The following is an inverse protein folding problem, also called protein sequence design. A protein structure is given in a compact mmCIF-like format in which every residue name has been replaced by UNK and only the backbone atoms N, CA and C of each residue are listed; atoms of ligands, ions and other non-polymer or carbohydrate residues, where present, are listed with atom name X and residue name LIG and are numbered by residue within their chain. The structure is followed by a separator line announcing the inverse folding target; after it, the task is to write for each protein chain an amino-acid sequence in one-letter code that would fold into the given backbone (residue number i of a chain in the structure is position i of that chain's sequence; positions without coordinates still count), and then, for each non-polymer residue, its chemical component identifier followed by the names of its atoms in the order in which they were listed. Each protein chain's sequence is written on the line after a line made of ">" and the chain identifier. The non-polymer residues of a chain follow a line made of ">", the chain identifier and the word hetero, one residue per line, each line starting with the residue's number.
data_IF_272494948347
#
_entry.id   IF_272494948347
#
_cell.length_a   1.000
_cell.length_b   1.000
_cell.length_c   1.000
_cell.angle_alpha   90.00
_cell.angle_beta   90.00
_cell.angle_gamma   90.00
#
_symmetry.space_group_name_H-M   'P 1'
#
loop_
_entity.id
_entity.type
_entity.pdbx_description
1 polymer ?
#
# COMPACT_ATOMS: atom_id res chain seq x y z
N UNK A 1 -7.58 13.20 -15.23
CA UNK A 1 -8.54 14.02 -14.67
C UNK A 1 -8.73 14.50 -15.99
N UNK A 2 -10.11 14.73 -16.83
CA UNK A 2 -10.33 15.42 -17.77
C UNK A 2 -10.37 17.06 -17.93
N UNK A 3 -9.91 17.34 -18.86
CA UNK A 3 -10.05 18.73 -18.48
C UNK A 3 -11.87 19.95 -18.61
N UNK A 4 -12.75 18.60 -18.73
CA UNK A 4 -13.94 18.68 -18.73
C UNK A 4 -14.09 18.42 -17.33
N UNK A 5 -13.73 18.23 -16.02
CA UNK A 5 -13.73 17.74 -14.68
C UNK A 5 -13.09 19.44 -14.33
N UNK A 6 -12.21 19.96 -14.64
CA UNK A 6 -11.98 21.12 -14.46
C UNK A 6 -12.43 22.60 -14.30
N UNK A 7 -13.14 22.60 -15.90
CA UNK A 7 -14.21 23.40 -16.32
C UNK A 7 -14.96 23.48 -15.74
N UNK A 8 -16.12 22.33 -15.37
CA UNK A 8 -16.83 22.29 -14.35
C UNK A 8 -16.84 23.09 -13.01
N UNK A 9 -15.87 22.31 -12.33
CA UNK A 9 -15.20 22.64 -10.91
C UNK A 9 -15.26 24.28 -10.96
N UNK A 10 -14.32 25.03 -11.91
CA UNK A 10 -14.15 26.26 -12.36
C UNK A 10 -15.23 27.28 -12.05
N UNK A 11 -16.73 26.48 -12.99
CA UNK A 11 -17.72 27.17 -13.28
C UNK A 11 -18.86 26.73 -11.71
N UNK A 12 -18.70 26.32 -10.97
CA UNK A 12 -19.41 25.72 -9.86
C UNK A 12 -18.95 26.86 -8.77
N UNK A 13 -17.73 26.76 -8.50
CA UNK A 13 -16.76 27.75 -7.68
C UNK A 13 -17.08 29.15 -7.81
N UNK A 14 -17.03 29.32 -9.49
CA UNK A 14 -17.20 31.02 -9.83
C UNK A 14 -18.89 31.13 -9.28
N UNK A 15 -19.96 29.96 -9.82
CA UNK A 15 -21.20 30.27 -9.08
C UNK A 15 -21.46 30.77 -7.85
N UNK A 16 -20.78 29.75 -6.91
CA UNK A 16 -20.73 30.03 -5.46
C UNK A 16 -20.41 31.48 -4.64
N UNK A 17 -19.30 32.18 -5.55
CA UNK A 17 -19.01 32.94 -5.75
C UNK A 17 -19.96 33.94 -5.54
N UNK A 18 -20.60 34.17 -6.96
CA UNK A 18 -21.26 34.94 -7.62
C UNK A 18 -22.67 34.88 -6.29
N UNK A 19 -22.65 33.99 -6.21
CA UNK A 19 -23.99 33.93 -4.90
C UNK A 19 -23.93 34.15 -3.64
N UNK A 20 -22.82 34.02 -3.59
CA UNK A 20 -21.97 34.74 -1.73
C UNK A 20 -22.04 36.32 -2.05
N UNK A 21 -21.56 37.13 -3.18
CA UNK A 21 -21.53 38.21 -3.81
C UNK A 21 -23.00 38.86 -3.71
N UNK A 22 -23.81 38.27 -4.22
CA UNK A 22 -24.88 38.86 -4.35
C UNK A 22 -26.18 38.82 -3.02
N UNK A 23 -25.70 37.94 -1.97
CA UNK A 23 -26.33 37.72 -1.05
C UNK A 23 -25.96 38.97 -0.05
N UNK A 24 -24.15 39.07 0.24
CA UNK A 24 -24.04 39.81 0.78
C UNK A 24 -24.21 41.40 0.78
N UNK A 25 -24.12 41.67 -0.97
CA UNK A 25 -24.74 42.26 -1.54
C UNK A 25 -26.43 43.33 -0.75
N UNK A 26 -27.14 42.15 -0.99
CA UNK A 26 -28.73 42.36 -0.87
C UNK A 26 -28.51 42.13 0.95
N UNK A 27 -27.41 42.56 1.66
CA UNK A 27 -28.15 41.96 3.33
C UNK A 27 -27.56 43.36 4.02
N UNK A 28 -27.15 44.40 3.60
CA UNK A 28 -26.46 45.54 4.03
C UNK A 28 -26.85 45.99 5.03
N UNK A 29 -28.35 46.00 5.34
CA UNK A 29 -28.67 46.66 6.86
C UNK A 29 -28.42 45.41 8.03
N UNK A 30 -27.82 45.02 7.64
CA UNK A 30 -27.90 43.97 9.29
C UNK A 30 -25.94 43.07 9.04
N UNK A 31 -24.93 44.16 8.45
CA UNK A 31 -23.88 43.62 8.65
C UNK A 31 -22.94 42.70 9.64
N UNK A 32 -23.26 43.40 10.49
CA UNK A 32 -22.24 42.32 11.43
C UNK A 32 -22.87 40.69 11.47
N UNK A 33 -24.99 40.85 11.00
CA UNK A 33 -24.69 39.28 11.10
C UNK A 33 -24.71 38.77 9.98
N UNK A 34 -24.75 39.24 8.77
CA UNK A 34 -24.02 38.57 7.32
C UNK A 34 -22.52 38.22 7.59
N UNK A 35 -21.75 39.37 8.05
CA UNK A 35 -20.65 38.97 8.09
C UNK A 35 -19.89 37.50 9.26
N UNK A 36 -21.18 37.39 10.11
CA UNK A 36 -20.67 35.84 11.35
C UNK A 36 -21.39 35.16 10.25
N UNK A 37 -22.05 35.17 9.12
CA UNK A 37 -23.18 33.98 8.65
C UNK A 37 -21.80 33.57 7.63
N UNK A 38 -21.35 34.38 6.86
CA UNK A 38 -20.28 33.86 5.81
C UNK A 38 -19.11 33.66 6.61
N UNK A 39 -18.34 33.99 7.56
CA UNK A 39 -17.63 33.44 8.82
C UNK A 39 -17.77 31.72 8.46
N UNK A 40 -18.94 31.36 9.55
CA UNK A 40 -19.44 30.42 9.60
C UNK A 40 -19.20 29.47 8.27
N UNK A 41 -19.73 29.60 6.88
CA UNK A 41 -19.63 29.14 6.26
C UNK A 41 -18.34 28.62 5.31
N UNK A 42 -17.20 30.25 5.41
CA UNK A 42 -15.99 30.10 5.23
C UNK A 42 -15.37 28.45 5.82
N UNK A 43 -15.72 28.51 7.27
CA UNK A 43 -15.02 27.44 8.37
C UNK A 43 -16.01 25.96 7.65
N UNK A 44 -16.99 25.93 7.58
CA UNK A 44 -17.57 24.98 6.60
C UNK A 44 -17.17 24.47 5.54
N UNK A 45 -16.24 25.16 4.51
CA UNK A 45 -15.67 24.60 3.49
C UNK A 45 -14.82 24.34 3.67
N UNK A 46 -14.14 25.40 4.67
CA UNK A 46 -12.51 25.03 4.69
C UNK A 46 -12.22 23.39 5.88
N UNK A 47 -13.59 22.99 6.32
CA UNK A 47 -13.58 21.84 7.12
C UNK A 47 -13.83 20.88 6.26
N UNK A 48 -14.93 21.31 5.18
CA UNK A 48 -15.60 19.81 4.11
C UNK A 48 -13.63 19.88 3.44
N UNK A 49 -12.81 21.11 2.78
CA UNK A 49 -11.76 20.50 2.10
C UNK A 49 -10.27 19.81 2.84
N UNK A 50 -10.49 20.21 3.91
CA UNK A 50 -9.43 19.66 5.26
C UNK A 50 -9.80 18.08 5.41
N UNK A 51 -11.19 17.78 5.37
CA UNK A 51 -11.18 16.54 5.36
C UNK A 51 -11.47 15.77 4.25
N UNK A 52 -11.84 16.23 3.02
CA UNK A 52 -11.15 15.68 1.80
C UNK A 52 -9.89 15.19 1.21
N UNK A 53 -9.77 16.64 1.60
CA UNK A 53 -7.65 16.68 0.99
C UNK A 53 -7.04 15.75 2.36
N UNK A 54 -7.68 15.02 3.83
CA UNK A 54 -6.79 14.73 4.18
C UNK A 54 -6.76 13.09 4.78
N UNK A 55 -8.29 13.00 3.60
CA UNK A 55 -9.32 11.57 4.14
C UNK A 55 -8.00 10.31 3.34
N UNK A 56 -6.92 10.88 2.56
CA UNK A 56 -6.41 9.75 1.58
C UNK A 56 -5.06 9.37 2.73
N UNK A 57 -4.48 10.64 3.37
CA UNK A 57 -3.48 10.40 4.21
C UNK A 57 -4.09 8.88 5.78
N UNK A 58 -4.72 9.63 5.77
CA UNK A 58 -5.76 8.82 7.43
C UNK A 58 -5.75 7.79 6.84
N UNK A 59 -6.41 7.42 5.41
CA UNK A 59 -6.94 5.59 4.99
C UNK A 59 -5.67 5.07 4.63
N UNK A 60 -4.41 5.71 4.25
CA UNK A 60 -3.25 5.22 4.18
C UNK A 60 -2.71 4.49 5.59
N UNK A 61 -2.56 5.51 6.80
CA UNK A 61 -2.16 5.17 7.68
C UNK A 61 -3.29 4.08 8.49
N UNK A 62 -4.56 4.19 8.35
CA UNK A 62 -5.34 2.46 8.56
C UNK A 62 -5.72 1.64 8.01
N UNK A 63 -4.47 0.99 6.98
CA UNK A 63 -4.11 -0.13 6.37
C UNK A 63 -4.72 -0.94 7.64
N UNK A 64 -5.49 -2.48 7.43
CA UNK A 64 -5.42 -3.01 8.49
C UNK A 64 -4.23 -3.79 8.39
N UNK A 65 -3.27 -4.13 9.98
CA UNK A 65 -1.91 -4.11 9.86
C UNK A 65 -1.84 -5.45 10.00
N UNK A 66 -0.53 -6.29 9.19
CA UNK A 66 -0.22 -7.60 9.91
C UNK A 66 -0.54 -7.74 11.49
N UNK A 67 -1.13 -8.55 12.21
CA UNK A 67 -1.43 -9.33 13.31
C UNK A 67 -0.75 -9.98 13.99
N UNK A 68 0.15 -9.53 14.42
CA UNK A 68 1.48 -11.01 14.93
C UNK A 68 0.70 -11.07 16.52
N UNK A 69 0.44 -12.63 16.72
CA UNK A 69 0.13 -13.02 18.04
C UNK A 69 1.17 -13.73 18.55
N UNK A 70 1.46 -14.00 19.89
CA UNK A 70 2.85 -13.87 20.88
C UNK A 70 2.38 -15.77 20.50
N UNK A 71 2.00 -16.07 19.97
CA UNK A 71 1.87 -17.86 20.10
C UNK A 71 2.16 -18.47 18.09
N UNK A 72 3.10 -17.38 17.73
CA UNK A 72 3.60 -17.70 16.44
C UNK A 72 2.15 -17.51 15.73
N UNK A 73 1.18 -17.02 15.57
CA UNK A 73 0.15 -17.21 14.76
C UNK A 73 0.08 -15.99 14.08
N UNK A 74 0.29 -15.52 12.68
CA UNK A 74 0.22 -14.61 11.58
C UNK A 74 -0.88 -14.39 11.28
N UNK A 75 -1.37 -13.01 11.57
CA UNK A 75 -3.29 -12.76 10.53
C UNK A 75 -3.14 -11.27 9.58
N UNK A 76 -3.06 -12.08 8.08
CA UNK A 76 -3.23 -11.56 6.85
C UNK A 76 -4.49 -11.07 6.78
N UNK A 77 -4.56 -9.48 7.05
CA UNK A 77 -5.91 -9.37 5.98
C UNK A 77 -6.07 -8.95 4.75
N UNK A 78 -7.35 -9.56 4.45
CA UNK A 78 -7.23 -8.98 2.85
C UNK A 78 -7.26 -7.67 2.47
N UNK A 79 -6.82 -7.29 1.86
CA UNK A 79 -6.23 -5.93 1.46
C UNK A 79 -7.85 -5.64 0.17
N UNK A 80 -7.94 -4.52 0.37
CA UNK A 80 -9.08 -3.83 -0.85
C UNK A 80 -8.82 -4.27 -2.56
N UNK A 81 -7.11 -4.39 -2.74
CA UNK A 81 -7.76 -5.37 -4.11
C UNK A 81 -7.36 -6.83 -4.20
N UNK A 82 -7.93 -7.45 -3.00
CA UNK A 82 -7.93 -8.74 -3.04
C UNK A 82 -6.96 -9.66 -2.50
N UNK A 83 -5.67 -9.00 -2.19
CA UNK A 83 -4.63 -9.89 -2.10
C UNK A 83 -4.13 -10.06 -0.64
N UNK A 84 -3.25 -10.90 -0.13
CA UNK A 84 -3.03 -10.75 1.05
C UNK A 84 -1.18 -10.21 0.73
N UNK A 85 -0.73 -9.12 2.16
CA UNK A 85 0.37 -8.64 1.99
C UNK A 85 0.86 -8.70 3.85
N UNK A 86 2.52 -9.63 3.30
CA UNK A 86 3.10 -10.05 4.69
C UNK A 86 4.23 -9.55 4.36
N UNK A 87 4.83 -8.59 5.71
CA UNK A 87 6.34 -7.06 5.83
C UNK A 87 6.97 -8.78 6.79
N UNK A 88 8.27 -8.59 6.06
CA UNK A 88 8.99 -9.52 6.60
C UNK A 88 10.42 -8.84 6.84
N UNK A 89 11.18 -8.57 7.64
CA UNK A 89 12.44 -8.46 7.69
C UNK A 89 13.38 -8.87 7.34
N UNK A 90 13.52 -8.72 5.56
CA UNK A 90 14.68 -9.27 5.01
C UNK A 90 15.99 -8.75 5.42
N UNK A 91 17.24 -9.30 5.65
CA UNK A 91 18.68 -8.99 6.40
C UNK A 91 18.40 -7.61 7.02
N UNK A 92 17.27 -7.42 7.72
CA UNK A 92 16.60 -6.45 8.75
C UNK A 92 15.93 -5.23 8.40
N UNK A 93 15.62 -5.16 6.78
CA UNK A 93 15.46 -4.42 5.89
C UNK A 93 13.88 -4.76 5.90
N UNK A 94 12.61 -3.80 5.79
CA UNK A 94 11.07 -4.40 6.21
C UNK A 94 11.00 -4.14 4.57
N UNK A 95 10.66 -5.46 4.26
CA UNK A 95 9.94 -5.73 2.60
C UNK A 95 8.93 -6.21 2.88
N UNK A 96 7.81 -5.67 1.65
CA UNK A 96 6.83 -6.11 1.78
C UNK A 96 6.31 -6.92 0.31
N UNK A 97 5.75 -8.20 0.94
CA UNK A 97 5.82 -9.47 0.20
C UNK A 97 4.08 -9.48 -0.46
N UNK A 98 4.00 -9.66 -1.61
CA UNK A 98 2.33 -10.18 -1.72
C UNK A 98 2.59 -11.71 -1.91
N UNK A 99 1.36 -12.45 -1.12
CA UNK A 99 1.66 -13.49 -0.61
C UNK A 99 0.80 -13.96 -1.98
N UNK A 100 1.53 -15.28 -2.91
CA UNK A 100 1.46 -15.87 -3.64
C UNK A 100 1.34 -17.06 -3.80
N UNK A 101 0.27 -17.99 -3.98
CA UNK A 101 0.29 -19.93 -3.20
C UNK A 101 0.89 -20.05 -4.90
N UNK A 102 0.60 -19.81 -5.85
CA UNK A 102 1.06 -19.72 -7.25
C UNK A 102 2.90 -19.75 -7.99
N UNK A 103 3.44 -19.01 -6.89
CA UNK A 103 4.73 -18.92 -7.13
C UNK A 103 5.60 -19.55 -6.02
N UNK A 104 6.58 -20.58 -6.75
CA UNK A 104 7.40 -21.88 -6.21
C UNK A 104 8.11 -21.34 -5.09
N UNK A 105 8.71 -20.04 -5.25
CA UNK A 105 9.59 -19.49 -4.41
C UNK A 105 9.33 -17.94 -3.83
N UNK A 106 10.43 -17.68 -3.51
CA UNK A 106 10.42 -16.08 -2.54
C UNK A 106 11.30 -15.91 -4.53
N UNK A 107 10.06 -14.31 -4.62
CA UNK A 107 11.23 -13.88 -6.03
C UNK A 107 10.79 -12.16 -5.01
N UNK A 108 12.19 -11.26 -5.48
CA UNK A 108 12.75 -9.94 -4.79
C UNK A 108 12.62 -9.08 -5.95
N UNK A 109 11.92 -8.26 -5.70
CA UNK A 109 12.24 -6.95 -7.03
C UNK A 109 13.76 -6.95 -6.85
N UNK A 110 14.25 -5.91 -7.79
CA UNK A 110 15.38 -5.84 -7.62
C UNK A 110 15.93 -4.78 -6.83
N UNK A 111 14.50 -3.74 -6.64
CA UNK A 111 15.09 -2.78 -5.65
C UNK A 111 14.50 -2.73 -4.25
N UNK A 112 13.88 -4.33 -4.24
CA UNK A 112 13.70 -4.46 -2.71
C UNK A 112 14.97 -5.46 -2.20
N UNK A 113 15.61 -6.02 -3.48
CA UNK A 113 16.92 -6.86 -3.23
C UNK A 113 18.34 -5.31 -3.23
N UNK A 114 18.20 -4.21 -3.91
CA UNK A 114 19.46 -3.46 -3.31
C UNK A 114 19.08 -2.73 -2.07
N UNK A 115 17.77 -2.47 -1.46
CA UNK A 115 17.31 -2.00 0.02
C UNK A 115 17.74 -3.17 0.86
N UNK A 116 17.68 -4.57 0.91
CA UNK A 116 18.11 -5.78 1.96
C UNK A 116 19.87 -5.74 1.41
N UNK A 117 20.25 -4.75 0.99
CA UNK A 117 21.68 -4.75 1.13
C UNK A 117 22.96 -6.18 -0.03
N UNK A 118 21.65 -6.61 -1.07
CA UNK A 118 22.15 -7.43 -2.15
C UNK A 118 22.84 -6.48 -3.17
N UNK A 119 24.02 -7.23 -3.49
CA UNK A 119 24.90 -6.49 -4.66
C UNK A 119 24.16 -7.31 -6.01
N UNK A 120 23.00 -6.41 -6.46
CA UNK A 120 22.47 -6.85 -7.63
C UNK A 120 23.00 -6.92 -9.04
N UNK A 121 24.36 -6.10 -8.97
CA UNK A 121 24.96 -5.82 -10.34
C UNK A 121 25.90 -7.06 -10.63
N UNK A 122 26.20 -7.69 -9.58
CA UNK A 122 27.07 -9.15 -10.01
C UNK A 122 26.55 -9.91 -9.78
N UNK A 123 25.03 -9.92 -9.98
CA UNK A 123 24.31 -11.18 -9.84
C UNK A 123 23.94 -12.12 -11.28
N UNK A 124 24.06 -13.38 -11.70
CA UNK A 124 24.08 -14.21 -12.34
C UNK A 124 22.44 -14.20 -12.74
N UNK A 125 22.02 -13.59 -13.66
CA UNK A 125 20.67 -14.00 -14.36
C UNK A 125 20.41 -15.16 -15.19
N UNK A 126 20.38 -16.53 -14.15
CA UNK A 126 20.69 -17.75 -15.19
C UNK A 126 18.88 -18.38 -14.85
N UNK A 127 18.25 -18.35 -14.01
CA UNK A 127 17.03 -18.67 -13.35
C UNK A 127 16.16 -17.87 -15.26
N UNK A 128 15.02 -18.24 -14.53
CA UNK A 128 14.03 -18.01 -15.62
C UNK A 128 12.21 -18.85 -14.67
N UNK A 129 11.70 -17.41 -14.62
CA UNK A 129 10.34 -17.54 -14.15
C UNK A 129 9.00 -16.90 -14.94
N UNK A 130 7.92 -17.63 -15.04
CA UNK A 130 7.29 -17.52 -15.98
C UNK A 130 6.06 -16.87 -14.93
N UNK A 131 6.04 -15.31 -15.77
CA UNK A 131 5.07 -14.12 -15.18
C UNK A 131 3.81 -14.30 -16.28
N UNK A 132 2.81 -13.06 -15.54
CA UNK A 132 1.26 -13.06 -16.34
C UNK A 132 1.98 -12.35 -17.66
N UNK A 133 3.23 -11.89 -17.37
CA UNK A 133 3.78 -10.79 -19.12
C UNK A 133 4.97 -11.51 -19.98
N UNK A 134 4.43 -12.81 -19.08
CA UNK A 134 5.80 -13.91 -20.54
C UNK A 134 6.82 -14.37 -19.23
N UNK A 135 8.06 -14.52 -19.78
CA UNK A 135 9.41 -15.34 -19.21
C UNK A 135 10.25 -14.03 -18.45
N UNK A 136 10.64 -14.05 -17.90
CA UNK A 136 11.61 -13.11 -16.82
C UNK A 136 12.73 -13.84 -16.31
N UNK A 137 14.03 -13.19 -16.54
CA UNK A 137 15.49 -13.57 -16.27
C UNK A 137 15.18 -13.48 -14.60
N UNK A 138 15.92 -14.39 -14.04
CA UNK A 138 16.15 -14.86 -12.68
C UNK A 138 17.46 -14.87 -12.30
N UNK A 139 17.47 -13.99 -10.61
CA UNK A 139 19.29 -14.46 -9.91
C UNK A 139 19.29 -15.18 -8.95
N UNK A 140 19.28 -16.67 -8.52
CA UNK A 140 19.48 -17.09 -7.08
C UNK A 140 19.94 -16.28 -5.98
N UNK A 141 19.40 -15.78 -4.80
CA UNK A 141 20.08 -15.48 -4.19
C UNK A 141 20.10 -16.49 -2.66
N UNK A 142 20.78 -15.97 -2.00
CA UNK A 142 20.79 -16.28 0.14
C UNK A 142 20.17 -15.09 0.69
N UNK A 143 19.03 -15.13 1.55
CA UNK A 143 18.79 -14.13 2.38
C UNK A 143 19.43 -14.83 3.60
N UNK A 144 20.18 -13.97 3.86
CA UNK A 144 20.74 -13.89 5.37
C UNK A 144 19.76 -14.66 6.38
N UNK A 145 18.91 -13.42 6.72
CA UNK A 145 17.68 -13.58 7.56
C UNK A 145 16.38 -13.25 6.85
N UNK A 146 15.21 -14.11 7.31
CA UNK A 146 13.95 -13.36 7.13
C UNK A 146 12.93 -13.68 8.06
N UNK A 147 12.92 -12.36 8.30
CA UNK A 147 12.23 -12.28 10.19
C UNK A 147 10.66 -11.82 10.07
N UNK A 148 9.73 -12.64 10.28
CA UNK A 148 8.05 -12.39 10.68
C UNK A 148 7.29 -12.38 11.98
N UNK A 149 7.09 -11.49 12.14
CA UNK A 149 7.04 -11.46 14.17
C UNK A 149 7.80 -11.91 14.91
N UNK A 150 7.95 -13.26 15.42
CA UNK A 150 9.08 -13.82 16.52
C UNK A 150 9.24 -15.24 16.11
N UNK A 151 8.99 -14.88 14.83
CA UNK A 151 9.36 -16.03 13.64
C UNK A 151 10.60 -15.50 12.59
N UNK A 152 12.15 -16.40 12.84
CA UNK A 152 12.95 -15.81 12.26
C UNK A 152 13.81 -17.03 11.78
N UNK A 153 13.67 -16.73 10.41
CA UNK A 153 14.81 -18.53 9.45
C UNK A 153 15.42 -18.03 9.11
N UNK A 154 17.04 -18.33 8.83
CA UNK A 154 17.95 -17.99 8.28
C UNK A 154 18.37 -18.89 7.25
N UNK A 155 19.43 -18.20 5.95
CA UNK A 155 19.95 -18.97 5.02
C UNK A 155 18.51 -19.31 3.80
N UNK A 156 17.78 -18.27 3.99
CA UNK A 156 16.32 -18.95 2.67
C UNK A 156 16.81 -18.53 1.11
N UNK A 157 16.58 -19.14 0.37
CA UNK A 157 16.52 -18.83 -0.74
C UNK A 157 15.16 -18.15 -1.49
N UNK A 158 15.87 -17.35 -2.30
CA UNK A 158 15.52 -16.78 -2.73
C UNK A 158 15.25 -16.13 -3.76
N UNK A 159 15.32 -15.64 -5.64
CA UNK A 159 15.18 -15.38 -6.30
C UNK A 159 14.84 -13.76 -6.62
N UNK A 160 15.98 -12.94 -7.05
CA UNK A 160 16.08 -11.59 -7.46
C UNK A 160 15.42 -11.50 -9.56
N UNK A 161 14.03 -10.85 -9.39
CA UNK A 161 13.93 -10.70 -10.68
C UNK A 161 14.76 -9.78 -11.24
N UNK A 162 14.67 -9.90 -12.68
CA UNK A 162 15.64 -8.94 -13.51
C UNK A 162 14.64 -8.53 -14.75
N UNK A 163 13.75 -8.37 -14.39
CA UNK A 163 12.18 -7.90 -15.52
C UNK A 163 11.55 -6.86 -14.25
N UNK A 164 10.35 -5.81 -14.29
CA UNK A 164 9.78 -5.18 -14.03
C UNK A 164 8.82 -5.62 -12.92
N UNK A 165 9.11 -5.66 -11.70
CA UNK A 165 8.04 -6.00 -10.98
C UNK A 165 7.83 -4.82 -9.67
N UNK A 166 6.84 -4.48 -9.05
CA UNK A 166 6.17 -3.47 -8.50
C UNK A 166 6.40 -3.76 -6.91
N UNK A 167 6.31 -5.25 -6.83
CA UNK A 167 6.00 -5.57 -5.47
C UNK A 167 6.42 -7.52 -5.45
N UNK A 168 7.34 -7.70 -3.98
CA UNK A 168 8.22 -8.59 -3.98
C UNK A 168 6.74 -9.68 -3.96
N UNK A 169 7.35 -11.06 -3.73
CA UNK A 169 5.99 -12.36 -3.86
C UNK A 169 6.62 -12.89 -2.70
N UNK A 170 5.71 -13.39 -2.15
CA UNK A 170 6.34 -14.85 -0.57
C UNK A 170 5.68 -15.90 -1.24
N UNK A 171 6.25 -16.91 -2.23
CA UNK A 171 5.72 -18.23 -2.75
C UNK A 171 5.86 -19.40 -1.52
N UNK A 172 5.33 -20.18 -2.25
CA UNK A 172 5.21 -21.74 -1.16
C UNK A 172 6.46 -22.51 -0.31
N UNK A 173 7.72 -22.11 -1.02
CA UNK A 173 8.85 -22.14 -0.60
C UNK A 173 9.39 -21.91 0.82
N UNK A 174 8.84 -20.86 1.06
CA UNK A 174 9.00 -20.51 2.50
C UNK A 174 7.52 -20.47 3.05
N UNK A 175 6.23 -20.57 2.29
CA UNK A 175 4.90 -20.25 3.01
C UNK A 175 4.98 -22.08 3.80
N UNK A 176 5.68 -23.37 3.32
CA UNK A 176 5.58 -24.13 4.11
C UNK A 176 5.73 -24.30 5.01
N UNK A 177 6.87 -23.46 5.64
CA UNK A 177 7.88 -23.29 6.64
C UNK A 177 6.83 -23.07 7.83
N UNK A 178 5.47 -22.87 7.80
CA UNK A 178 4.60 -22.95 8.59
C UNK A 178 3.46 -24.05 8.94
N UNK A 179 2.94 -24.57 9.81
CA UNK A 179 2.56 -25.87 10.49
C UNK A 179 1.39 -25.74 9.98
N UNK A 180 0.62 -24.66 9.61
CA UNK A 180 -0.61 -24.54 9.17
C UNK A 180 -0.58 -23.06 8.79
N UNK A 181 -1.21 -23.11 7.36
CA UNK A 181 -1.91 -22.18 6.62
C UNK A 181 -3.51 -22.17 6.16
N UNK A 182 -4.04 -21.11 6.44
CA UNK A 182 -5.61 -20.83 6.72
C UNK A 182 -6.18 -19.70 5.88
N UNK A 183 -7.11 -20.16 5.08
CA UNK A 183 -7.46 -18.72 4.10
C UNK A 183 -9.21 -18.78 4.19
N UNK A 184 -9.38 -17.46 4.72
CA UNK A 184 -10.56 -17.41 4.88
C UNK A 184 -10.97 -16.21 3.58
N UNK A 185 -12.37 -15.58 3.46
CA UNK A 185 -12.68 -14.52 2.81
C UNK A 185 -12.11 -13.19 3.20
N UNK A 186 -11.57 -13.21 4.48
CA UNK A 186 -11.48 -11.54 5.50
C UNK A 186 -10.18 -12.01 5.45
N UNK A 187 -9.44 -12.69 5.71
CA UNK A 187 -7.70 -13.13 6.44
C UNK A 187 -6.92 -14.31 6.03
N UNK A 188 -6.21 -13.84 6.18
CA UNK A 188 -4.90 -15.39 5.57
C UNK A 188 -4.47 -15.70 6.87
N UNK A 189 -4.37 -16.62 7.94
CA UNK A 189 -4.06 -17.34 8.90
C UNK A 189 -1.89 -18.01 8.65
N UNK A 190 -1.12 -17.76 9.17
CA UNK A 190 -0.34 -18.96 8.90
C UNK A 190 0.17 -18.93 10.77
N UNK A 191 0.08 -20.17 10.65
CA UNK A 191 0.77 -20.91 12.11
C UNK A 191 2.04 -21.60 12.31
N UNK A 192 2.82 -21.04 13.28
CA UNK A 192 4.19 -21.74 13.19
C UNK A 192 3.76 -23.08 14.03
#
# INVERSE_FOLDING_TARGET
>A
MSSWDIGRGAYLVLLLIAVVVWFLAQNRQTLNKTLQQALVWVFLFIGLIAAVGLWDDIRSTVRPMQAVHGNGKIELPRAPNGHFYLTAQVNGTPIRFVVDTGATDIVISSDDAKAAGIDTRNLAFVGEAMTANGTVKTAPVRLKQVSVGPIDDHNVRAWVNGGQMDTSLMGMSYLQRFSKIEMTPRALVLTR
#
